data_IF_874546187122
#
_entry.id   IF_874546187122
#
_cell.length_a   1.000
_cell.length_b   1.000
_cell.length_c   1.000
_cell.angle_alpha   90.00
_cell.angle_beta   90.00
_cell.angle_gamma   90.00
#
_symmetry.space_group_name_H-M   'P 1'
#
loop_
_entity.id
_entity.type
_entity.pdbx_description
1 polymer ?
#
# COMPACT_ATOMS: atom_id res chain seq x y z
N UNK A 1 15.91 7.27 12.42
CA UNK A 1 14.85 6.71 12.61
C UNK A 1 13.88 7.34 13.62
N UNK A 2 12.68 7.57 13.60
CA UNK A 2 12.20 8.28 14.78
C UNK A 2 11.34 6.99 15.69
N UNK A 3 11.63 6.57 16.33
CA UNK A 3 11.11 5.31 17.03
C UNK A 3 9.71 5.88 17.38
N UNK A 4 9.37 6.81 17.88
CA UNK A 4 7.71 7.01 17.93
C UNK A 4 6.97 6.86 16.72
N UNK A 5 7.49 6.78 15.65
CA UNK A 5 6.58 6.82 14.41
C UNK A 5 6.43 5.59 14.53
N UNK A 6 7.51 4.61 14.49
CA UNK A 6 7.24 3.24 14.61
C UNK A 6 5.90 2.63 15.45
N UNK A 7 6.24 3.08 17.19
CA UNK A 7 5.43 2.54 17.65
C UNK A 7 3.90 2.93 17.54
N UNK A 8 3.46 4.19 16.59
CA UNK A 8 2.15 4.33 16.25
C UNK A 8 1.75 3.78 15.35
N UNK A 9 2.71 2.88 14.45
CA UNK A 9 2.33 1.96 13.46
C UNK A 9 2.07 0.67 14.03
N UNK A 10 2.68 0.10 14.98
CA UNK A 10 2.24 -1.32 16.01
C UNK A 10 1.09 -0.59 16.21
N UNK A 11 0.97 0.37 17.00
CA UNK A 11 -0.60 0.87 18.11
C UNK A 11 -1.57 0.41 17.20
N UNK A 12 -1.49 0.83 15.44
CA UNK A 12 -2.85 0.63 14.81
C UNK A 12 -2.94 -1.01 14.66
N UNK A 13 -1.70 -1.27 14.37
CA UNK A 13 -1.63 -3.08 14.22
C UNK A 13 -2.13 -3.50 15.30
N UNK A 14 -2.16 -3.04 16.58
CA UNK A 14 -2.73 -4.08 17.80
C UNK A 14 -3.99 -3.20 18.04
N UNK A 15 -4.43 -2.37 17.12
CA UNK A 15 -6.10 -2.26 17.40
C UNK A 15 -6.86 -3.17 16.62
N UNK A 16 -6.05 -3.25 14.87
CA UNK A 16 -6.23 -3.82 14.12
C UNK A 16 -6.85 -5.87 14.39
N UNK A 17 -5.88 -5.64 15.44
CA UNK A 17 -5.72 -7.13 15.50
C UNK A 17 -6.74 -7.93 16.73
N UNK A 18 -6.78 -6.30 17.86
CA UNK A 18 -7.74 -6.98 18.73
C UNK A 18 -9.21 -6.82 18.80
N UNK A 19 -9.49 -6.14 17.65
CA UNK A 19 -10.63 -5.86 17.05
C UNK A 19 -11.27 -7.24 16.02
N UNK A 20 -10.19 -7.87 15.50
CA UNK A 20 -10.84 -8.63 14.38
C UNK A 20 -10.37 -8.15 13.31
N UNK A 21 -9.82 -6.97 12.69
CA UNK A 21 -10.15 -6.12 11.47
C UNK A 21 -9.56 -7.20 10.32
N UNK A 22 -8.51 -7.93 10.75
CA UNK A 22 -7.32 -8.22 9.69
C UNK A 22 -5.92 -8.77 10.51
N UNK A 23 -4.93 -8.86 9.66
CA UNK A 23 -3.06 -9.21 10.28
C UNK A 23 -3.02 -8.28 11.13
N UNK A 24 -1.57 -8.63 11.94
CA UNK A 24 -0.88 -7.73 12.34
C UNK A 24 -0.25 -6.57 11.62
N UNK A 25 -1.16 -6.15 10.98
CA UNK A 25 0.13 -4.91 10.28
C UNK A 25 -0.19 -3.69 10.12
N UNK A 26 0.26 -3.16 10.48
CA UNK A 26 -0.28 -1.11 10.90
C UNK A 26 1.10 -0.36 10.08
N UNK A 27 0.24 0.88 9.38
CA UNK A 27 1.86 1.54 8.69
C UNK A 27 0.80 3.22 9.42
N UNK A 28 1.88 4.02 9.33
CA UNK A 28 1.88 5.60 9.57
C UNK A 28 2.44 6.36 8.40
N UNK A 29 1.55 7.15 7.34
CA UNK A 29 2.22 8.10 6.75
C UNK A 29 2.64 9.07 7.24
N UNK A 30 3.81 9.90 7.16
CA UNK A 30 4.47 10.98 7.74
C UNK A 30 4.68 12.19 6.79
N UNK A 31 4.88 13.39 6.72
CA UNK A 31 5.61 14.62 6.14
C UNK A 31 6.28 15.32 7.27
N UNK A 32 7.09 15.88 7.13
CA UNK A 32 7.65 16.93 7.83
C UNK A 32 7.72 16.65 9.53
N UNK A 33 7.75 15.53 9.77
CA UNK A 33 8.06 14.83 11.22
C UNK A 33 6.46 14.63 11.45
N UNK A 34 5.58 15.30 10.64
CA UNK A 34 4.21 14.71 11.23
C UNK A 34 3.49 13.68 10.53
N UNK A 35 2.58 13.11 11.46
CA UNK A 35 1.73 11.47 10.55
C UNK A 35 0.77 12.39 10.22
N UNK A 36 0.84 12.23 8.52
CA UNK A 36 -0.61 12.68 8.10
C UNK A 36 -1.75 11.40 7.50
N UNK A 37 -1.67 10.47 7.82
CA UNK A 37 -2.33 9.15 7.50
C UNK A 37 -1.91 8.14 8.31
N UNK A 38 -3.09 7.54 8.84
CA UNK A 38 -2.49 5.88 9.52
C UNK A 38 -3.82 4.93 9.33
N UNK A 39 -3.10 3.81 9.33
CA UNK A 39 -3.95 2.41 8.65
C UNK A 39 -3.37 1.20 9.66
N UNK A 40 -4.16 0.24 9.28
CA UNK A 40 -4.26 -1.18 9.80
C UNK A 40 -4.80 -1.99 8.98
N UNK A 41 -4.24 -3.42 8.79
CA UNK A 41 -5.35 -4.30 7.93
C UNK A 41 -6.66 -4.51 8.52
N UNK A 42 -7.52 -4.50 7.59
CA UNK A 42 -8.97 -4.77 7.33
C UNK A 42 -9.25 -5.38 6.14
N UNK A 43 -8.42 -6.40 5.95
CA UNK A 43 -9.16 -7.46 4.88
C UNK A 43 -10.51 -7.96 5.35
N UNK A 44 -10.48 -8.26 6.36
CA UNK A 44 -11.67 -9.58 7.32
C UNK A 44 -12.38 -8.23 7.53
N UNK A 45 -12.73 -7.40 8.00
CA UNK A 45 -13.66 -6.53 8.26
C UNK A 45 -14.35 -6.26 7.08
N UNK A 46 -13.56 -5.72 6.38
CA UNK A 46 -14.01 -4.58 4.62
C UNK A 46 -14.53 -5.76 3.97
N UNK A 47 -13.93 -7.05 3.63
CA UNK A 47 -14.04 -8.36 2.84
C UNK A 47 -13.60 -8.01 1.68
N UNK A 48 -12.00 -7.45 1.53
CA UNK A 48 -11.62 -6.53 0.40
C UNK A 48 -9.66 -7.20 0.92
N UNK A 49 -9.32 -8.10 0.04
CA UNK A 49 -7.83 -8.68 -0.18
C UNK A 49 -7.17 -7.51 0.00
N UNK A 50 -7.37 -5.69 -0.59
CA UNK A 50 -6.45 -4.98 -1.40
C UNK A 50 -6.36 -4.13 0.21
N UNK A 51 -7.58 -4.21 1.51
CA UNK A 51 -6.84 -3.60 2.65
C UNK A 51 -6.04 -3.78 3.63
N UNK A 52 -4.87 -4.13 2.98
CA UNK A 52 -3.49 -4.19 3.71
C UNK A 52 -3.28 -2.84 4.46
N UNK A 53 -2.49 -2.41 5.44
CA UNK A 53 -2.25 -1.97 6.58
C UNK A 53 -1.58 -0.52 5.76
N UNK A 54 -0.92 -0.73 4.74
CA UNK A 54 0.05 0.76 4.00
C UNK A 54 -0.88 1.06 3.15
N UNK A 55 -1.61 0.25 2.48
CA UNK A 55 -3.21 0.67 1.51
C UNK A 55 -3.70 2.00 2.23
N UNK A 56 -4.33 1.44 3.58
CA UNK A 56 -5.27 2.39 4.65
C UNK A 56 -4.57 3.53 5.07
N UNK A 57 -3.74 3.38 5.05
CA UNK A 57 -2.79 4.72 5.59
C UNK A 57 -2.72 5.33 4.46
N UNK A 58 -2.37 5.43 3.15
CA UNK A 58 -2.01 6.02 2.16
C UNK A 58 -3.48 6.44 1.80
N UNK A 59 -4.47 6.17 1.59
CA UNK A 59 -5.84 6.24 1.85
C UNK A 59 -6.15 7.80 2.41
N UNK A 60 -5.91 7.01 3.88
CA UNK A 60 -6.02 8.53 5.03
C UNK A 60 -5.11 9.23 4.74
N UNK A 61 -3.95 9.15 4.40
CA UNK A 61 -3.30 10.34 3.93
C UNK A 61 -3.52 11.26 3.07
N UNK A 62 -4.32 10.57 1.71
CA UNK A 62 -4.73 11.41 0.89
C UNK A 62 -5.60 12.28 1.11
N UNK A 63 -6.90 11.82 2.07
CA UNK A 63 -7.93 12.28 2.50
C UNK A 63 -7.44 13.60 3.11
N UNK A 64 -6.92 13.33 4.55
CA UNK A 64 -6.50 14.28 5.05
C UNK A 64 -6.04 15.58 4.28
N UNK A 65 -4.74 15.00 3.47
CA UNK A 65 -4.51 16.39 2.90
C UNK A 65 -4.74 16.61 1.53
N UNK A 66 -6.03 15.85 0.88
CA UNK A 66 -6.75 16.62 -0.38
C UNK A 66 -5.71 16.22 -1.35
N UNK A 67 -5.00 15.57 -1.50
CA UNK A 67 -4.06 15.28 -2.76
C UNK A 67 -4.04 13.64 -3.01
N UNK A 68 -3.93 12.95 -4.18
CA UNK A 68 -3.51 11.94 -4.56
C UNK A 68 -1.81 11.74 -4.50
N UNK A 69 -1.29 12.34 -4.79
CA UNK A 69 0.08 12.80 -4.26
C UNK A 69 0.81 12.98 -3.09
N UNK A 70 1.46 11.82 -2.30
CA UNK A 70 2.38 11.81 -0.81
C UNK A 70 3.73 12.44 -1.32
N UNK A 71 3.90 12.92 -2.55
CA UNK A 71 5.86 13.13 -2.81
C UNK A 71 6.16 14.18 -1.55
N UNK A 72 7.64 13.43 -0.42
CA UNK A 72 8.18 14.58 -0.12
C UNK A 72 7.57 13.64 1.47
N UNK A 73 6.73 12.43 1.64
CA UNK A 73 6.35 12.04 2.65
C UNK A 73 7.11 10.46 2.84
N UNK A 74 7.37 10.06 4.05
CA UNK A 74 7.68 8.63 4.63
C UNK A 74 6.70 7.83 4.73
N UNK A 75 7.01 6.32 4.95
CA UNK A 75 5.83 5.21 5.25
C UNK A 75 6.47 4.35 6.26
N UNK A 76 6.17 4.06 7.70
CA UNK A 76 6.60 3.43 8.47
C UNK A 76 5.45 2.27 8.67
N UNK A 77 6.15 1.08 8.32
CA UNK A 77 5.31 0.10 8.51
C UNK A 77 5.64 -1.09 9.20
N UNK A 78 4.68 -1.75 9.86
CA UNK A 78 5.48 -3.08 11.13
C UNK A 78 5.72 -4.21 10.01
N UNK A 79 5.61 -4.70 9.45
CA UNK A 79 5.93 -5.37 7.90
C UNK A 79 6.86 -4.56 6.98
N UNK A 80 7.65 -5.67 6.29
CA UNK A 80 8.39 -5.43 5.15
C UNK A 80 6.70 -5.16 3.73
N UNK A 81 6.49 -3.96 3.13
CA UNK A 81 5.42 -4.33 2.33
C UNK A 81 5.83 -5.69 1.09
N UNK A 82 4.56 -6.02 0.95
CA UNK A 82 4.36 -7.10 -0.17
C UNK A 82 4.28 -6.51 -1.46
N UNK A 83 4.59 -6.93 -2.38
CA UNK A 83 4.44 -6.29 -4.19
C UNK A 83 3.36 -5.51 -4.44
N UNK A 84 1.96 -5.60 -4.17
CA UNK A 84 0.83 -4.52 -3.95
C UNK A 84 1.00 -3.28 -3.47
N UNK A 85 1.83 -3.39 -1.93
CA UNK A 85 1.88 -2.54 -0.85
C UNK A 85 3.35 -1.80 -1.73
N UNK A 86 4.19 -2.05 -1.70
CA UNK A 86 5.23 -1.79 -2.59
C UNK A 86 4.51 -0.27 -4.09
N UNK A 87 4.08 -1.45 -4.72
CA UNK A 87 3.42 -0.64 -5.97
C UNK A 87 2.64 0.45 -5.19
N UNK A 88 1.56 0.65 -4.49
CA UNK A 88 0.84 1.23 -3.85
C UNK A 88 1.41 2.82 -3.52
N UNK A 89 2.71 2.31 -2.44
CA UNK A 89 4.39 3.18 -1.89
C UNK A 89 4.41 3.79 -3.37
N UNK A 90 4.72 3.30 -3.95
CA UNK A 90 5.79 3.86 -5.47
C UNK A 90 4.56 5.03 -6.28
N UNK A 91 3.14 4.58 -6.65
CA UNK A 91 1.90 5.15 -7.17
C UNK A 91 1.79 6.75 -6.41
N UNK A 92 2.54 6.22 -4.89
CA UNK A 92 1.92 7.73 -4.24
C UNK A 92 2.77 8.62 -4.24
N UNK A 93 4.07 8.14 -4.49
CA UNK A 93 5.29 9.07 -4.61
C UNK A 93 6.04 8.94 -2.98
N UNK A 94 5.60 8.07 -2.29
CA UNK A 94 6.47 8.14 -0.98
C UNK A 94 7.83 7.97 -1.11
N UNK A 95 8.77 8.87 -0.41
CA UNK A 95 10.21 8.73 -0.19
C UNK A 95 10.98 7.33 0.10
N UNK A 96 11.17 7.09 1.27
CA UNK A 96 11.01 5.90 2.18
C UNK A 96 10.39 5.21 3.07
N UNK A 97 10.99 4.17 2.98
CA UNK A 97 9.91 2.97 3.67
C UNK A 97 10.49 2.61 4.61
N UNK A 98 10.70 2.68 6.04
CA UNK A 98 10.88 2.15 7.12
C UNK A 98 9.96 1.06 7.48
N UNK A 99 10.40 -0.16 7.66
CA UNK A 99 10.25 -1.48 8.30
C UNK A 99 10.41 -2.10 9.30
N UNK A 100 9.32 -2.60 10.12
CA UNK A 100 9.91 -3.83 11.16
C UNK A 100 10.68 -5.17 10.56
N UNK A 101 9.48 -6.08 10.53
CA UNK A 101 9.18 -7.36 10.14
C UNK A 101 10.01 -7.47 8.58
N UNK A 102 10.69 -8.65 8.39
CA UNK A 102 11.03 -8.71 7.10
C UNK A 102 9.89 -9.63 6.58
N UNK A 103 9.96 -10.10 4.93
CA UNK A 103 9.04 -11.21 4.68
C UNK A 103 9.16 -12.35 4.73
N UNK A 104 10.24 -13.03 5.39
CA UNK A 104 10.95 -14.05 6.13
C UNK A 104 9.57 -14.33 7.48
N UNK A 105 9.72 -13.04 8.18
CA UNK A 105 9.28 -13.19 9.64
C UNK A 105 7.53 -13.35 9.27
N UNK A 106 6.96 -12.54 8.29
CA UNK A 106 5.93 -12.54 7.68
C UNK A 106 5.32 -13.90 7.54
N UNK A 107 6.15 -14.85 6.74
CA UNK A 107 6.11 -16.13 6.12
C UNK A 107 5.81 -16.84 7.40
N UNK A 108 6.50 -16.86 8.15
CA UNK A 108 6.82 -17.73 9.63
C UNK A 108 5.36 -17.71 9.99
N UNK A 109 4.34 -16.79 9.97
CA UNK A 109 3.20 -16.58 10.74
C UNK A 109 1.58 -16.73 9.39
N UNK A 110 2.03 -17.08 8.26
CA UNK A 110 1.45 -17.92 7.36
C UNK A 110 0.79 -16.57 6.53
N UNK A 111 1.74 -15.66 6.40
CA UNK A 111 1.39 -14.65 5.43
C UNK A 111 2.00 -14.92 3.71
N UNK A 112 1.67 -14.96 2.81
CA UNK A 112 2.38 -15.20 1.30
C UNK A 112 3.59 -14.54 1.22
N UNK A 113 3.59 -13.00 1.76
CA UNK A 113 4.17 -11.84 0.66
C UNK A 113 5.64 -12.51 -0.11
N UNK A 114 6.38 -13.44 0.73
CA UNK A 114 7.82 -13.86 0.45
C UNK A 114 7.20 -14.52 -1.21
N UNK A 115 6.21 -15.67 -1.17
CA UNK A 115 6.05 -16.21 -2.52
C UNK A 115 5.44 -15.60 -3.19
N UNK A 116 4.70 -14.21 -3.33
CA UNK A 116 4.20 -13.39 -4.40
C UNK A 116 5.65 -12.94 -4.90
N UNK A 117 6.46 -12.48 -3.88
CA UNK A 117 7.91 -11.99 -4.65
C UNK A 117 8.68 -12.92 -5.61
N UNK A 118 8.72 -13.92 -5.05
CA UNK A 118 9.16 -15.13 -5.57
C UNK A 118 8.51 -15.67 -6.61
N UNK A 119 7.05 -15.37 -7.30
CA UNK A 119 6.61 -15.88 -8.30
C UNK A 119 6.59 -14.38 -9.61
N UNK A 120 6.36 -13.48 -8.54
CA UNK A 120 6.51 -12.41 -9.74
C UNK A 120 6.83 -12.11 -11.39
N UNK A 121 8.41 -12.71 -10.85
CA UNK A 121 9.48 -12.56 -12.10
C UNK A 121 9.15 -13.85 -13.03
N UNK A 122 8.69 -15.11 -12.80
CA UNK A 122 7.84 -16.14 -13.57
C UNK A 122 6.99 -16.39 -13.71
N UNK A 123 5.72 -15.34 -13.66
CA UNK A 123 4.62 -15.11 -14.22
C UNK A 123 3.90 -16.16 -14.42
N UNK A 124 3.70 -16.90 -13.48
CA UNK A 124 2.60 -18.36 -13.11
C UNK A 124 1.57 -18.43 -13.68
N UNK A 125 1.19 -16.81 -14.04
CA UNK A 125 -0.26 -16.11 -15.31
C UNK A 125 0.11 -16.15 -16.30
N UNK A 126 -1.11 -16.30 -16.28
CA UNK A 126 -1.47 -16.29 -18.04
C UNK A 126 -1.79 -15.08 -18.63
N UNK A 127 -1.08 -13.98 -19.30
CA UNK A 127 -1.35 -12.83 -19.67
C UNK A 127 -1.81 -12.97 -20.23
N UNK A 128 -3.36 -12.90 -21.25
CA UNK A 128 -3.59 -12.91 -22.56
C UNK A 128 -4.42 -11.77 -23.18
N UNK A 129 -3.40 -11.45 -24.54
CA UNK A 129 -4.16 -9.75 -25.18
C UNK A 129 -5.21 -10.41 -25.48
N UNK A 130 -6.27 -9.37 -25.24
CA UNK A 130 -7.35 -9.18 -26.05
C UNK A 130 -7.90 -7.79 -26.83
N UNK A 131 -9.20 -7.77 -27.41
CA UNK A 131 -8.97 -6.35 -27.77
C UNK A 131 -7.83 -5.28 -27.64
N UNK A 132 -7.24 -5.10 -28.23
CA UNK A 132 -5.68 -4.17 -27.98
C UNK A 132 -6.46 -3.00 -28.61
N UNK A 133 -7.14 -2.80 -29.79
CA UNK A 133 -7.39 -1.70 -31.05
C UNK A 133 -8.27 -1.31 -29.75
N UNK A 134 -9.71 -1.52 -29.75
CA UNK A 134 -10.56 -1.22 -28.86
C UNK A 134 -10.44 -0.18 -27.56
N UNK A 135 -9.13 -1.17 -26.95
CA UNK A 135 -8.57 -0.50 -25.20
C UNK A 135 -7.56 0.50 -26.12
N UNK A 136 -7.17 0.83 -27.08
CA UNK A 136 -6.02 2.02 -27.82
C UNK A 136 -6.85 3.11 -28.03
N UNK A 137 -8.22 2.77 -28.41
CA UNK A 137 -9.46 3.96 -29.25
C UNK A 137 -9.68 4.70 -27.90
N UNK A 138 -9.85 3.86 -26.36
CA UNK A 138 -9.94 4.60 -25.40
C UNK A 138 -9.05 5.56 -24.61
N UNK A 139 -7.45 4.98 -24.44
CA UNK A 139 -6.62 5.80 -24.69
C UNK A 139 -6.06 7.25 -25.44
N UNK A 140 -6.56 6.82 -26.58
CA UNK A 140 -6.56 7.75 -27.61
C UNK A 140 -7.65 8.93 -27.17
N UNK A 141 -9.22 8.47 -27.25
CA UNK A 141 -10.31 9.33 -26.46
C UNK A 141 -9.84 9.86 -25.30
N UNK A 142 -9.12 9.71 -24.07
CA UNK A 142 -8.80 10.07 -23.08
C UNK A 142 -7.15 11.00 -23.32
N UNK A 143 -6.46 10.95 -24.50
CA UNK A 143 -5.63 11.71 -24.68
C UNK A 143 -6.33 13.62 -24.86
N UNK A 144 -7.34 13.10 -25.37
CA UNK A 144 -7.93 14.23 -26.03
C UNK A 144 -8.62 15.01 -25.28
N UNK A 145 -8.62 14.83 -23.97
CA UNK A 145 -9.41 14.77 -22.89
C UNK A 145 -9.25 16.06 -22.12
N UNK A 146 -9.65 17.77 -22.21
CA UNK A 146 -9.07 18.74 -21.77
C UNK A 146 -8.53 19.09 -20.41
N UNK A 147 -9.16 18.31 -19.25
CA UNK A 147 -9.43 17.99 -18.06
C UNK A 147 -8.40 17.04 -18.00
N UNK A 148 -7.83 15.70 -18.09
CA UNK A 148 -7.18 14.95 -17.91
C UNK A 148 -6.09 15.19 -17.33
N UNK A 149 -5.95 14.94 -15.79
CA UNK A 149 -4.77 15.18 -14.80
C UNK A 149 -4.02 13.48 -14.81
N UNK A 150 -2.95 13.67 -15.36
CA UNK A 150 -1.67 12.34 -15.01
C UNK A 150 -0.84 12.22 -13.77
N UNK A 151 -0.82 11.15 -13.37
CA UNK A 151 -0.56 10.88 -11.76
C UNK A 151 0.53 9.55 -12.03
#
# INVERSE_FOLDING_TARGET
>A
MDKYLMDEAIKEALNGIENGHGGPFGAVVVRDGKIIGRGHNRVIINQDPTCHGEVEAIRDACRNIGSFSLEGADIYTTSEPCPMCLGAVLWAGISNIYYGCDRDDAQRIGFRDKVFYDTMDKLSYRLIPTQREQCLDLFSRYQTMPDRKPY
#
